data_IF_311537261348
#
_entry.id   IF_311537261348
#
_cell.length_a   1.000
_cell.length_b   1.000
_cell.length_c   1.000
_cell.angle_alpha   90.00
_cell.angle_beta   90.00
_cell.angle_gamma   90.00
#
_symmetry.space_group_name_H-M   'P 1'
#
loop_
_entity.id
_entity.type
_entity.pdbx_description
1 polymer ?
#
# COMPACT_ATOMS: atom_id res chain seq x y z
N UNK A 1 56.71 -43.06 4.67
CA UNK A 1 56.22 -42.26 5.46
C UNK A 1 57.11 -40.82 4.59
N UNK A 2 56.36 -40.20 4.23
CA UNK A 2 56.08 -38.73 3.73
C UNK A 2 55.53 -37.98 2.92
N UNK A 3 54.15 -37.31 3.83
CA UNK A 3 53.21 -36.06 3.54
C UNK A 3 53.42 -35.25 2.10
N UNK A 4 52.14 -35.74 1.21
CA UNK A 4 51.66 -34.93 0.43
C UNK A 4 51.43 -33.59 0.75
N UNK A 5 52.43 -32.56 -0.13
CA UNK A 5 51.30 -31.33 0.19
C UNK A 5 50.48 -31.03 -1.07
N UNK A 6 48.94 -31.13 -1.00
CA UNK A 6 48.74 -30.31 -2.11
C UNK A 6 48.45 -28.88 -1.99
N UNK A 7 48.66 -27.50 -2.28
CA UNK A 7 48.29 -26.85 -1.99
C UNK A 7 47.11 -26.46 -2.56
N UNK A 8 45.66 -26.33 -2.30
CA UNK A 8 44.12 -26.48 -2.73
C UNK A 8 44.60 -24.87 -2.51
N UNK A 9 44.77 -24.37 -3.75
CA UNK A 9 44.26 -22.87 -3.85
C UNK A 9 42.85 -22.18 -3.35
N UNK A 10 42.56 -21.71 -2.87
CA UNK A 10 41.24 -21.59 -2.31
C UNK A 10 40.48 -20.67 -3.17
N UNK A 11 40.01 -20.41 -4.14
CA UNK A 11 38.95 -19.37 -4.90
C UNK A 11 37.66 -19.16 -3.47
N UNK A 12 38.22 -18.21 -3.17
CA UNK A 12 37.21 -17.42 -2.39
C UNK A 12 36.41 -16.13 -3.24
N UNK A 13 35.39 -17.08 -3.82
CA UNK A 13 34.21 -16.44 -4.82
C UNK A 13 33.23 -15.80 -3.65
N UNK A 14 34.03 -14.19 -3.64
CA UNK A 14 33.05 -13.47 -2.43
C UNK A 14 31.40 -12.94 -3.93
N UNK A 15 30.52 -13.83 -3.04
CA UNK A 15 29.60 -13.47 -3.84
C UNK A 15 29.27 -11.65 -2.66
N UNK A 16 29.57 -11.22 -3.42
CA UNK A 16 28.72 -9.78 -2.97
C UNK A 16 26.98 -10.01 -3.58
N UNK A 17 26.49 -10.59 -2.82
CA UNK A 17 25.43 -10.42 -2.73
C UNK A 17 24.89 -8.81 -2.79
N UNK A 18 24.34 -8.08 -4.12
CA UNK A 18 23.26 -6.55 -4.08
C UNK A 18 22.19 -7.73 -2.97
N UNK A 19 22.58 -7.05 -1.68
CA UNK A 19 21.31 -6.70 -1.30
C UNK A 19 20.67 -5.73 -1.43
N UNK A 20 19.88 -5.76 -2.80
CA UNK A 20 18.77 -4.31 -3.22
C UNK A 20 18.12 -4.47 -1.50
N UNK A 21 18.15 -3.15 -0.84
CA UNK A 21 16.98 -2.55 0.41
C UNK A 21 15.84 -3.05 -0.60
N UNK A 22 14.81 -4.09 0.19
CA UNK A 22 13.59 -4.33 -0.30
C UNK A 22 12.48 -2.24 0.14
N UNK A 23 12.36 -1.95 -1.21
CA UNK A 23 11.69 -0.49 -0.87
C UNK A 23 10.54 -0.88 -0.26
N UNK A 24 10.46 0.04 0.95
CA UNK A 24 8.85 0.09 1.60
C UNK A 24 7.54 -0.02 0.74
N UNK A 25 7.22 -1.69 0.65
CA UNK A 25 5.85 -1.28 0.24
C UNK A 25 4.63 -1.13 0.92
N UNK A 26 3.81 -0.09 0.77
CA UNK A 26 2.43 0.00 1.11
C UNK A 26 1.09 -1.40 1.39
N UNK A 27 2.02 -2.30 0.43
CA UNK A 27 0.49 -3.25 0.20
C UNK A 27 -0.39 -3.28 1.58
N UNK A 28 -0.34 -3.58 2.67
CA UNK A 28 -0.98 -3.73 3.51
C UNK A 28 -1.94 -2.61 3.35
N UNK A 29 -1.33 -1.48 3.32
CA UNK A 29 -2.76 -0.24 3.08
C UNK A 29 -3.41 -0.44 2.02
N UNK A 30 -2.60 -0.89 0.85
CA UNK A 30 -3.29 -1.19 -0.46
C UNK A 30 -4.99 -2.06 0.07
N UNK A 31 -4.34 -3.35 0.75
CA UNK A 31 -5.24 -4.15 0.46
C UNK A 31 -6.13 -3.63 1.93
N UNK A 32 -6.09 -3.13 2.74
CA UNK A 32 -6.84 -2.38 3.65
C UNK A 32 -7.70 -1.14 3.59
N UNK A 33 -7.40 -0.67 2.29
CA UNK A 33 -8.24 0.44 1.67
C UNK A 33 -9.13 -0.63 0.79
N UNK A 34 -8.72 -1.45 -0.20
CA UNK A 34 -9.50 -1.96 -1.23
C UNK A 34 -10.48 -2.97 -0.45
N UNK A 35 -10.47 -3.43 0.85
CA UNK A 35 -11.45 -4.02 1.92
C UNK A 35 -12.71 -3.13 1.77
N UNK A 36 -12.45 -2.39 2.06
CA UNK A 36 -13.65 -0.78 2.13
C UNK A 36 -13.71 0.18 0.64
N UNK A 37 -13.11 -0.56 -0.52
CA UNK A 37 -13.81 -0.11 -1.31
C UNK A 37 -13.13 1.16 -2.17
N UNK A 38 -12.21 1.82 -1.28
CA UNK A 38 -11.61 2.98 -1.53
C UNK A 38 -10.41 3.20 -2.78
N UNK A 39 -9.23 2.04 -2.31
CA UNK A 39 -8.49 1.96 -3.55
C UNK A 39 -8.81 0.43 -4.48
N UNK A 40 -8.68 0.42 -5.80
CA UNK A 40 -9.42 -0.28 -6.76
C UNK A 40 -8.12 -0.75 -7.68
N UNK A 41 -7.73 -2.15 -7.49
CA UNK A 41 -6.80 -2.91 -8.60
C UNK A 41 -7.28 -2.72 -9.94
N UNK A 42 -6.52 -3.55 -11.17
CA UNK A 42 -6.98 -3.78 -12.26
C UNK A 42 -6.54 -5.36 -12.18
N UNK A 43 -7.06 -6.16 -13.65
CA UNK A 43 -7.05 -7.79 -13.32
C UNK A 43 -5.68 -7.98 -13.09
N UNK A 44 -4.28 -7.21 -13.04
CA UNK A 44 -2.69 -7.48 -12.98
C UNK A 44 -2.38 -6.90 -11.52
N UNK A 45 -3.83 -7.01 -10.47
CA UNK A 45 -3.60 -7.07 -9.31
C UNK A 45 -3.40 -5.22 -8.71
N UNK A 46 -2.59 -4.83 -7.98
CA UNK A 46 -2.71 -3.27 -7.50
C UNK A 46 -1.96 -2.49 -7.88
N UNK A 47 -0.95 -2.57 -8.87
CA UNK A 47 -0.21 -2.25 -9.30
C UNK A 47 0.69 -0.77 -9.10
N UNK A 48 1.05 -1.35 -7.93
CA UNK A 48 1.86 -0.04 -6.76
C UNK A 48 2.68 0.25 -7.38
N UNK A 49 3.51 0.16 -8.18
CA UNK A 49 5.34 0.29 -9.18
C UNK A 49 4.87 0.83 -10.14
N UNK A 50 3.46 1.18 -10.81
CA UNK A 50 3.19 2.14 -11.58
C UNK A 50 3.25 3.69 -11.27
N UNK A 51 3.04 4.41 -12.01
CA UNK A 51 2.74 6.06 -12.00
C UNK A 51 0.97 6.04 -12.24
N UNK A 52 0.37 6.64 -11.05
CA UNK A 52 -1.35 6.96 -11.40
C UNK A 52 -0.90 8.14 -12.54
N UNK A 53 -2.44 7.88 -13.28
CA UNK A 53 -2.75 9.17 -13.62
C UNK A 53 -3.78 10.30 -12.74
N UNK A 54 -3.77 11.64 -13.00
CA UNK A 54 -4.73 12.59 -12.02
C UNK A 54 -5.97 12.11 -12.01
N UNK A 55 -6.40 11.63 -13.23
CA UNK A 55 -8.01 11.20 -12.62
C UNK A 55 -8.11 9.87 -11.62
N UNK A 56 -7.16 8.98 -11.95
CA UNK A 56 -7.18 7.64 -10.82
C UNK A 56 -6.64 8.15 -9.57
N UNK A 57 -5.65 9.31 -9.29
CA UNK A 57 -5.65 9.46 -7.90
C UNK A 57 -7.17 10.38 -7.38
N UNK A 58 -7.91 11.11 -8.53
CA UNK A 58 -8.63 12.40 -8.16
C UNK A 58 -9.99 11.00 -7.54
N UNK A 59 -9.88 9.91 -8.44
CA UNK A 59 -11.03 8.81 -7.78
C UNK A 59 -11.06 7.97 -6.62
N UNK A 60 -9.78 8.29 -6.39
CA UNK A 60 -9.48 7.54 -5.15
C UNK A 60 -10.01 8.44 -3.50
N UNK A 61 -9.74 10.33 -4.21
CA UNK A 61 -10.23 10.84 -2.95
C UNK A 61 -11.67 10.75 -3.20
N UNK A 62 -12.66 10.78 -4.16
CA UNK A 62 -13.72 10.81 -4.11
C UNK A 62 -14.39 9.75 -3.73
N UNK A 63 -13.67 8.39 -3.68
CA UNK A 63 -13.83 7.06 -2.92
C UNK A 63 -13.50 7.06 -1.44
N UNK A 64 -12.48 7.75 -1.03
CA UNK A 64 -11.73 8.07 0.37
C UNK A 64 -13.22 8.96 1.08
N UNK A 65 -13.98 9.96 0.29
CA UNK A 65 -14.52 10.74 1.02
C UNK A 65 -16.28 10.09 1.04
N UNK A 66 -16.29 8.67 0.72
CA UNK A 66 -17.70 7.83 0.39
C UNK A 66 -18.69 8.67 -0.81
N UNK A 67 -17.91 9.21 -1.87
CA UNK A 67 -19.00 10.44 -3.04
C UNK A 67 -18.68 10.01 -4.23
N UNK A 68 -18.45 8.61 -4.45
CA UNK A 68 -18.63 7.45 -5.36
C UNK A 68 -19.67 7.68 -6.07
N UNK A 69 -20.85 7.53 -5.50
CA UNK A 69 -22.54 7.15 -5.66
C UNK A 69 -22.79 8.79 -6.45
N UNK A 70 -22.69 9.66 -5.62
CA UNK A 70 -23.20 11.04 -5.85
C UNK A 70 -22.17 11.35 -6.98
N UNK A 71 -21.22 11.14 -7.26
CA UNK A 71 -20.06 11.88 -8.63
C UNK A 71 -20.76 10.75 -9.53
N UNK A 72 -21.22 9.80 -9.79
CA UNK A 72 -21.66 9.11 -10.71
C UNK A 72 -23.15 9.84 -11.32
N UNK A 73 -24.08 10.28 -10.50
CA UNK A 73 -25.19 10.89 -10.92
C UNK A 73 -24.41 11.75 -11.76
N UNK A 74 -23.75 12.46 -11.68
CA UNK A 74 -23.18 13.85 -12.46
C UNK A 74 -22.84 13.64 -13.73
N UNK A 75 -22.42 12.72 -14.73
CA UNK A 75 -22.20 11.76 -15.87
C UNK A 75 -22.42 12.73 -16.96
N UNK A 76 -23.93 12.75 -16.89
CA UNK A 76 -24.79 13.63 -17.98
C UNK A 76 -24.41 15.41 -17.38
N UNK A 77 -23.85 15.75 -17.08
CA UNK A 77 -23.76 16.90 -16.91
C UNK A 77 -22.36 17.49 -17.59
N UNK A 78 -22.53 18.42 -17.88
CA UNK A 78 -21.07 19.21 -19.20
C UNK A 78 -20.38 19.32 -18.10
N UNK A 79 -19.41 18.92 -17.84
CA UNK A 79 -17.38 19.20 -17.71
C UNK A 79 -17.08 20.79 -17.96
N UNK A 80 -16.93 21.43 -17.01
CA UNK A 80 -16.23 22.70 -17.12
C UNK A 80 -14.30 22.82 -17.75
N UNK A 81 -14.21 21.45 -17.72
CA UNK A 81 -12.88 20.77 -18.63
C UNK A 81 -13.21 20.39 -19.59
N UNK A 82 -12.54 20.84 -20.69
CA UNK A 82 -12.90 19.71 -21.90
C UNK A 82 -11.63 18.55 -22.38
N UNK A 83 -10.88 18.42 -21.43
CA UNK A 83 -9.76 16.83 -21.71
C UNK A 83 -10.61 16.17 -20.67
N UNK A 84 -11.84 15.73 -20.17
CA UNK A 84 -12.53 14.90 -19.54
C UNK A 84 -13.60 14.25 -20.44
N UNK A 85 -13.12 12.60 -20.34
CA UNK A 85 -13.91 11.71 -21.14
C UNK A 85 -14.83 11.21 -19.90
N UNK A 86 -16.12 10.89 -20.95
CA UNK A 86 -17.56 10.46 -20.49
C UNK A 86 -17.47 10.09 -19.21
N UNK A 87 -16.82 8.64 -19.09
CA UNK A 87 -16.17 7.90 -17.57
C UNK A 87 -16.42 8.53 -16.65
N UNK A 88 -15.25 9.90 -16.80
CA UNK A 88 -14.44 10.56 -15.55
C UNK A 88 -15.23 11.33 -15.44
N UNK A 89 -16.22 11.88 -15.91
CA UNK A 89 -16.97 13.03 -15.88
C UNK A 89 -17.57 13.35 -14.84
N UNK A 90 -18.33 12.56 -14.32
CA UNK A 90 -19.50 12.48 -12.91
C UNK A 90 -18.41 12.79 -11.40
N UNK A 91 -17.01 12.22 -12.02
CA UNK A 91 -15.92 12.59 -10.86
C UNK A 91 -15.39 13.52 -10.55
N UNK A 92 -14.77 14.50 -11.87
CA UNK A 92 -14.16 15.52 -11.98
C UNK A 92 -15.53 16.75 -11.65
N UNK A 93 -16.85 16.63 -12.08
CA UNK A 93 -17.76 17.70 -12.26
C UNK A 93 -17.77 17.49 -10.27
N UNK A 94 -17.84 16.56 -9.76
CA UNK A 94 -18.09 16.58 -8.29
C UNK A 94 -17.47 17.04 -7.42
N UNK A 95 -15.77 16.89 -8.33
CA UNK A 95 -14.71 17.24 -7.68
C UNK A 95 -14.73 19.04 -7.50
N UNK A 96 -14.98 19.46 -8.77
CA UNK A 96 -15.32 21.03 -8.96
C UNK A 96 -16.35 21.28 -8.15
N UNK A 97 -16.66 20.93 -8.24
CA UNK A 97 -18.29 21.69 -7.44
C UNK A 97 -18.33 21.71 -5.90
N UNK A 98 -17.53 20.94 -5.58
CA UNK A 98 -17.49 20.82 -3.67
C UNK A 98 -15.87 21.30 -3.55
N UNK A 99 -15.18 22.16 -4.36
CA UNK A 99 -14.09 22.31 -4.35
C UNK A 99 -12.89 21.62 -4.36
N UNK A 100 -12.80 20.51 -4.52
CA UNK A 100 -11.50 19.43 -4.35
C UNK A 100 -10.90 19.45 -5.60
N UNK A 101 -11.43 20.11 -6.33
CA UNK A 101 -10.15 20.30 -7.57
C UNK A 101 -10.48 21.70 -8.51
N UNK A 102 -9.39 22.51 -8.92
CA UNK A 102 -9.76 23.68 -9.78
C UNK A 102 -9.06 23.51 -11.48
N UNK A 103 -8.63 22.15 -11.49
CA UNK A 103 -8.31 21.74 -12.60
C UNK A 103 -6.64 22.35 -12.74
N UNK A 104 -6.04 22.86 -14.14
CA UNK A 104 -4.78 23.05 -14.75
C UNK A 104 -4.88 24.64 -14.69
N UNK A 105 -5.72 25.47 -15.06
CA UNK A 105 -6.09 26.43 -15.74
C UNK A 105 -6.52 26.08 -17.32
N UNK A 106 -6.96 27.37 -17.89
CA UNK A 106 -7.16 26.76 -19.43
C UNK A 106 -8.45 26.14 -19.69
N UNK A 107 -9.34 26.11 -18.76
CA UNK A 107 -10.19 24.18 -19.13
C UNK A 107 -9.73 23.08 -19.14
N UNK A 108 -8.57 23.03 -18.67
CA UNK A 108 -8.21 21.49 -18.90
C UNK A 108 -7.79 21.06 -17.02
N UNK A 109 -8.25 20.22 -16.56
CA UNK A 109 -8.23 18.88 -15.35
C UNK A 109 -6.87 18.53 -15.57
N UNK A 110 -6.42 18.16 -16.90
CA UNK A 110 -5.59 17.05 -17.12
C UNK A 110 -5.55 15.45 -16.39
N UNK A 111 -6.44 15.25 -17.47
CA UNK A 111 -7.06 13.47 -17.00
C UNK A 111 -5.83 12.57 -17.15
N UNK A 112 -5.23 12.43 -18.18
CA UNK A 112 -4.19 11.65 -18.40
C UNK A 112 -2.76 11.89 -17.90
N UNK A 113 -2.70 13.32 -17.71
CA UNK A 113 -1.25 13.73 -16.87
C UNK A 113 -0.80 12.62 -15.63
N UNK A 114 0.52 12.82 -15.38
CA UNK A 114 0.93 11.49 -14.44
C UNK A 114 0.67 12.67 -13.40
N UNK A 115 0.39 12.28 -12.53
CA UNK A 115 -0.18 12.49 -10.91
C UNK A 115 0.56 12.90 -10.36
N UNK A 116 1.10 14.15 -9.62
CA UNK A 116 2.63 14.54 -9.21
C UNK A 116 2.05 14.27 -7.20
N UNK A 117 3.35 14.36 -6.11
CA UNK A 117 2.39 14.35 -4.83
C UNK A 117 2.42 15.60 -4.87
N UNK A 118 2.64 16.75 -4.67
CA UNK A 118 2.12 18.22 -5.03
C UNK A 118 0.67 18.04 -5.34
N UNK A 119 -0.04 17.68 -6.48
CA UNK A 119 -1.32 17.70 -6.71
C UNK A 119 -2.23 16.60 -5.79
N UNK A 120 -1.49 16.07 -5.56
CA UNK A 120 -2.36 14.91 -4.80
C UNK A 120 -1.79 15.13 -2.89
N UNK A 121 -1.14 15.69 -2.87
CA UNK A 121 -1.33 16.48 -1.25
C UNK A 121 -2.60 17.87 -1.24
N UNK A 122 -2.05 18.35 -2.76
CA UNK A 122 -3.61 19.50 -2.28
C UNK A 122 -4.61 18.79 -2.43
N UNK A 123 -5.10 17.78 -3.15
CA UNK A 123 -6.57 16.95 -2.90
C UNK A 123 -6.78 16.51 -1.82
N UNK A 124 -5.81 15.65 -0.63
CA UNK A 124 -5.86 15.53 0.54
C UNK A 124 -6.10 16.84 1.35
N UNK A 125 -5.17 17.63 1.59
CA UNK A 125 -5.73 18.79 2.17
C UNK A 125 -7.11 19.60 1.82
N UNK A 126 -7.69 19.70 0.88
CA UNK A 126 -8.74 19.84 0.45
C UNK A 126 -9.63 19.48 1.14
N UNK A 127 -9.93 17.84 0.91
CA UNK A 127 -10.95 16.88 1.52
C UNK A 127 -10.52 17.15 2.99
N UNK A 128 -9.47 17.38 3.71
CA UNK A 128 -9.47 17.95 5.13
C UNK A 128 -9.81 19.03 5.26
N UNK A 129 -10.46 19.87 4.98
CA UNK A 129 -10.91 21.07 4.87
C UNK A 129 -9.79 22.52 5.25
N UNK A 130 -8.51 22.66 4.65
CA UNK A 130 -7.60 23.08 4.34
C UNK A 130 -7.84 23.95 3.07
N UNK A 131 -7.47 25.04 2.97
CA UNK A 131 -7.94 25.94 1.39
C UNK A 131 -6.12 26.56 0.94
N UNK A 132 -6.31 26.28 -0.16
CA UNK A 132 -5.15 27.09 -1.12
C UNK A 132 -5.38 27.97 -1.69
N UNK A 133 -7.06 28.58 -1.56
CA UNK A 133 -7.40 29.76 -2.28
C UNK A 133 -6.50 31.18 -1.03
N UNK A 134 -6.02 32.33 -2.19
CA UNK A 134 -5.41 33.10 -1.72
C UNK A 134 -4.76 32.80 -0.48
N UNK A 135 -3.86 31.83 -0.76
CA UNK A 135 -3.04 31.06 0.04
C UNK A 135 -3.27 31.52 1.77
N UNK A 136 -4.72 30.84 1.85
CA UNK A 136 -5.57 30.93 3.35
C UNK A 136 -4.57 30.14 4.10
N UNK A 137 -4.75 29.51 3.81
CA UNK A 137 -3.66 28.40 4.65
C UNK A 137 -2.38 27.99 3.98
N UNK A 138 -2.14 26.87 2.81
CA UNK A 138 -1.33 26.96 2.20
C UNK A 138 -1.21 27.36 0.61
N UNK A 139 -0.31 27.67 0.21
CA UNK A 139 0.15 27.49 -1.31
C UNK A 139 -0.05 26.46 -2.06
N UNK A 140 -0.08 26.29 -3.52
CA UNK A 140 0.03 24.66 -4.04
C UNK A 140 1.53 24.41 -4.28
N UNK A 141 2.29 25.35 -4.40
CA UNK A 141 3.64 25.39 -4.15
C UNK A 141 4.11 24.60 -2.65
N UNK A 142 3.50 25.32 -1.56
CA UNK A 142 4.08 24.71 -0.41
C UNK A 142 3.40 23.54 0.13
N UNK A 143 2.44 23.13 -0.84
CA UNK A 143 1.23 22.29 -0.26
C UNK A 143 2.02 20.69 0.55
N UNK A 144 3.20 20.35 0.11
CA UNK A 144 3.93 19.04 0.66
C UNK A 144 4.49 19.29 1.86
N UNK A 145 4.66 20.78 2.21
CA UNK A 145 5.64 21.49 3.71
C UNK A 145 4.73 21.09 3.99
N UNK A 146 3.66 21.96 3.66
CA UNK A 146 2.34 22.19 4.62
C UNK A 146 1.62 20.92 5.29
N UNK A 147 1.58 19.94 4.58
CA UNK A 147 0.81 18.40 4.73
C UNK A 147 2.16 17.80 5.61
N UNK A 148 3.25 17.41 5.67
CA UNK A 148 4.07 17.16 6.53
C UNK A 148 3.97 17.82 7.93
N UNK A 149 3.61 19.37 7.93
CA UNK A 149 3.54 20.21 9.54
C UNK A 149 2.43 19.87 10.24
N UNK A 150 1.24 19.77 9.34
CA UNK A 150 0.17 18.67 9.86
C UNK A 150 -0.04 17.37 10.43
N UNK A 151 0.79 16.57 9.95
CA UNK A 151 1.27 15.26 9.92
C UNK A 151 0.41 14.40 9.04
N UNK A 152 -0.15 14.87 7.78
CA UNK A 152 -0.67 14.37 6.69
C UNK A 152 0.68 13.75 6.16
N UNK A 153 1.97 13.80 6.05
CA UNK A 153 2.87 13.39 5.87
C UNK A 153 3.96 13.26 6.75
N UNK A 154 3.95 11.78 7.08
CA UNK A 154 5.50 11.34 7.32
C UNK A 154 6.73 11.89 6.81
N UNK A 155 7.63 11.77 7.56
CA UNK A 155 9.35 11.78 6.53
C UNK A 155 9.44 10.82 5.65
N UNK A 156 9.04 10.02 5.49
CA UNK A 156 9.28 8.60 4.42
C UNK A 156 8.61 8.86 3.53
N UNK A 157 7.29 9.32 3.42
CA UNK A 157 7.06 9.98 2.19
C UNK A 157 6.97 11.04 1.67
N UNK A 158 7.35 12.19 2.69
CA UNK A 158 7.62 13.61 2.25
C UNK A 158 8.97 13.71 1.63
N UNK A 159 9.98 12.86 1.69
CA UNK A 159 11.42 12.37 1.05
C UNK A 159 11.19 11.21 -0.07
N UNK A 160 10.51 10.38 -0.01
CA UNK A 160 9.67 9.84 -1.44
C UNK A 160 9.02 10.79 -2.54
N UNK A 161 8.23 11.89 -2.23
CA UNK A 161 7.98 12.81 -3.21
C UNK A 161 8.98 13.68 -3.75
N UNK A 162 9.37 14.01 -3.19
CA UNK A 162 10.74 14.94 -3.28
C UNK A 162 11.77 13.99 -3.79
N UNK A 163 11.81 13.24 -3.97
CA UNK A 163 13.59 12.22 -4.30
C UNK A 163 13.48 11.00 -5.02
N UNK A 164 12.12 10.75 -5.58
CA UNK A 164 11.89 9.64 -6.21
C UNK A 164 10.67 9.58 -6.96
N UNK A 165 10.48 8.57 -8.50
CA UNK A 165 9.23 8.70 -8.84
C UNK A 165 7.90 8.56 -8.03
N UNK A 166 6.82 9.60 -8.83
CA UNK A 166 5.56 9.30 -7.73
C UNK A 166 4.65 8.04 -8.42
N UNK A 167 4.56 6.77 -7.51
CA UNK A 167 4.09 5.96 -7.83
C UNK A 167 2.82 5.20 -7.09
N UNK A 168 1.55 4.50 -7.94
CA UNK A 168 0.45 4.44 -6.60
C UNK A 168 0.75 3.73 -5.33
N UNK A 169 1.80 3.43 -5.16
CA UNK A 169 2.11 2.86 -3.45
C UNK A 169 2.06 4.00 -2.71
N UNK A 170 2.70 5.34 -3.58
CA UNK A 170 2.64 6.54 -2.48
C UNK A 170 1.14 6.69 -1.86
N UNK A 171 0.11 7.35 -3.24
CA UNK A 171 -1.34 7.63 -3.24
C UNK A 171 -1.69 6.56 -2.09
N UNK A 172 -1.76 5.35 -2.27
CA UNK A 172 -2.38 4.19 -1.22
C UNK A 172 -1.53 4.97 0.54
N UNK A 173 -0.72 5.09 0.51
CA UNK A 173 0.37 5.25 2.00
C UNK A 173 -0.91 6.98 2.51
N UNK A 174 -0.79 7.80 1.32
CA UNK A 174 -0.82 9.06 1.34
C UNK A 174 -2.07 9.44 2.11
N UNK A 175 -3.50 8.39 1.48
CA UNK A 175 -4.77 7.88 1.03
C UNK A 175 -4.75 7.51 3.10
N UNK A 176 -4.03 6.66 3.13
CA UNK A 176 -4.34 6.01 4.57
C UNK A 176 -3.87 6.99 5.72
N UNK A 177 -2.79 7.74 5.21
CA UNK A 177 -2.89 8.63 6.15
C UNK A 177 -3.51 9.82 6.31
N UNK A 178 -4.16 10.50 5.37
CA UNK A 178 -5.49 11.16 5.48
C UNK A 178 -6.71 10.80 6.51
N UNK A 179 -6.96 9.75 6.72
CA UNK A 179 -7.70 9.20 7.26
C UNK A 179 -7.87 9.00 9.09
N UNK A 180 -6.00 9.33 9.21
CA UNK A 180 -5.56 9.09 10.51
C UNK A 180 -5.90 11.03 11.02
N UNK A 181 -5.37 11.79 10.01
CA UNK A 181 -4.99 13.29 10.07
C UNK A 181 -6.37 13.64 10.51
N UNK A 182 -6.21 14.89 11.10
CA UNK A 182 -7.48 15.97 12.06
C UNK A 182 -8.29 16.65 10.80
N UNK A 183 -9.21 16.30 10.72
CA UNK A 183 -9.88 17.51 9.97
C UNK A 183 -9.95 18.93 10.25
N UNK A 184 -9.64 19.94 9.38
CA UNK A 184 -9.77 21.11 10.12
C UNK A 184 -10.43 21.95 11.16
N UNK A 185 -10.00 22.17 12.14
CA UNK A 185 -11.05 22.96 12.87
C UNK A 185 -12.11 22.02 13.99
N UNK A 186 -11.93 20.74 13.40
CA UNK A 186 -13.30 19.57 13.84
C UNK A 186 -12.82 19.20 14.94
N UNK A 187 -11.23 18.68 15.50
CA UNK A 187 -11.29 18.20 16.96
C UNK A 187 -10.99 16.65 16.30
N UNK A 188 -11.29 15.94 15.32
CA UNK A 188 -11.37 14.88 15.22
C UNK A 188 -10.81 14.75 13.87
N UNK A 189 -10.19 12.98 13.72
CA UNK A 189 -9.67 12.72 12.41
C UNK A 189 -10.67 12.27 11.25
N UNK A 190 -10.23 12.19 10.05
CA UNK A 190 -11.15 12.10 8.97
C UNK A 190 -11.84 10.84 8.94
N UNK A 191 -11.28 9.79 9.08
CA UNK A 191 -11.80 8.39 9.89
C UNK A 191 -12.86 8.95 10.97
N UNK A 192 -12.95 9.43 11.70
CA UNK A 192 -13.97 9.68 12.76
C UNK A 192 -14.99 10.45 12.13
N UNK A 193 -14.73 11.29 11.45
CA UNK A 193 -15.24 11.96 10.50
C UNK A 193 -16.49 11.30 9.41
N UNK A 194 -15.67 10.30 8.83
CA UNK A 194 -16.40 9.16 7.93
C UNK A 194 -17.68 8.63 8.94
N UNK A 195 -16.97 8.17 9.91
CA UNK A 195 -17.99 7.47 10.88
C UNK A 195 -19.34 7.95 11.28
N UNK A 196 -19.01 9.32 11.88
CA UNK A 196 -20.08 10.02 12.18
C UNK A 196 -20.79 10.44 11.19
N UNK A 197 -20.41 10.75 9.48
CA UNK A 197 -21.51 10.85 8.49
C UNK A 197 -22.02 10.00 8.03
N UNK A 198 -21.75 8.49 8.45
CA UNK A 198 -22.21 7.08 8.25
C UNK A 198 -21.95 6.82 6.62
N UNK A 199 -20.46 7.44 6.24
CA UNK A 199 -19.83 6.64 5.36
C UNK A 199 -19.40 5.32 5.64
N UNK A 200 -18.32 5.30 7.08
CA UNK A 200 -17.63 3.80 7.34
C UNK A 200 -19.01 3.56 8.52
N UNK A 201 -18.74 2.47 8.79
CA UNK A 201 -19.06 1.68 9.67
C UNK A 201 -17.86 2.06 11.25
N UNK A 202 -18.21 1.77 12.38
CA UNK A 202 -17.21 1.38 13.24
C UNK A 202 -16.32 -0.19 13.30
N UNK A 203 -17.05 -1.22 12.78
CA UNK A 203 -15.61 -2.34 12.39
C UNK A 203 -15.35 -1.88 11.20
N UNK A 204 -15.42 -1.05 10.26
CA UNK A 204 -14.75 -0.37 9.09
C UNK A 204 -13.53 0.16 9.60
N UNK A 205 -13.86 0.94 10.39
CA UNK A 205 -13.28 2.20 11.17
C UNK A 205 -11.89 1.61 12.11
N UNK A 206 -12.32 0.73 12.61
CA UNK A 206 -11.50 -0.31 13.88
C UNK A 206 -10.09 -0.93 12.83
N UNK A 207 -10.54 -1.81 11.34
CA UNK A 207 -9.69 -2.24 10.70
C UNK A 207 -8.30 -1.52 10.35
N UNK A 208 -9.03 -0.06 9.85
CA UNK A 208 -8.17 1.05 9.40
C UNK A 208 -7.28 1.37 10.39
N UNK A 209 -7.42 1.40 11.74
CA UNK A 209 -6.38 1.72 12.50
C UNK A 209 -5.20 0.67 12.64
N UNK A 210 -4.06 1.25 12.34
CA UNK A 210 -2.77 0.56 12.97
C UNK A 210 -2.88 0.87 14.64
N UNK A 211 -2.90 -0.36 14.91
CA UNK A 211 -2.42 -0.83 16.57
C UNK A 211 -1.19 -1.56 16.41
N UNK A 212 -0.08 -0.82 16.76
CA UNK A 212 1.41 -1.09 17.03
C UNK A 212 1.22 -2.31 18.16
N UNK A 213 0.56 -2.43 19.19
CA UNK A 213 -0.23 -3.63 19.82
C UNK A 213 -1.46 -4.39 19.03
N UNK A 214 -1.23 -4.31 17.91
CA UNK A 214 -2.43 -5.51 16.98
C UNK A 214 -2.02 -6.64 17.41
N UNK A 215 -2.82 -7.13 18.78
CA UNK A 215 -2.64 -9.20 18.23
C UNK A 215 -2.67 -9.10 17.14
N UNK A 216 -1.67 -9.69 16.92
CA UNK A 216 -1.47 -10.70 15.30
C UNK A 216 -3.17 -11.27 15.05
N UNK A 217 -3.65 -10.72 13.94
CA UNK A 217 -5.04 -10.90 12.88
C UNK A 217 -4.20 -12.16 12.93
N UNK A 218 -5.52 -13.49 13.33
CA UNK A 218 -5.22 -14.55 13.08
C UNK A 218 -5.72 -14.92 11.86
N UNK A 219 -5.23 -14.83 10.65
CA UNK A 219 -5.61 -15.11 8.73
C UNK A 219 -6.30 -16.25 9.11
N UNK A 220 -7.34 -16.08 8.41
CA UNK A 220 -8.37 -17.37 8.35
C UNK A 220 -7.35 -18.27 6.82
N UNK A 221 -7.99 -19.83 7.51
CA UNK A 221 -6.80 -20.43 6.21
C UNK A 221 -7.17 -20.47 4.69
N UNK A 222 -8.22 -19.14 4.23
CA UNK A 222 -8.01 -19.16 3.13
C UNK A 222 -7.71 -17.51 2.57
N UNK A 223 -7.49 -16.47 3.47
CA UNK A 223 -6.37 -15.42 3.16
C UNK A 223 -4.62 -15.98 3.72
N UNK A 224 -4.81 -16.89 4.23
CA UNK A 224 -3.21 -17.12 4.59
C UNK A 224 -2.94 -18.21 2.83
N UNK A 225 -3.99 -18.84 2.82
CA UNK A 225 -3.85 -19.35 1.13
C UNK A 225 -4.02 -18.53 0.00
N UNK A 226 -3.97 -17.23 -0.20
CA UNK A 226 -4.11 -16.38 -1.04
C UNK A 226 -2.51 -15.55 -1.03
N UNK A 227 -1.72 -15.13 0.08
CA UNK A 227 -0.76 -15.04 0.45
C UNK A 227 0.68 -15.82 0.57
N UNK A 228 0.14 -17.07 -0.15
CA UNK A 228 1.28 -18.51 -0.11
C UNK A 228 2.10 -18.30 -1.28
N UNK A 229 3.19 -17.51 -1.28
CA UNK A 229 3.96 -17.93 -2.57
C UNK A 229 5.01 -19.17 -2.48
N UNK A 230 4.15 -19.78 -2.57
CA UNK A 230 5.15 -21.13 -3.02
C UNK A 230 5.88 -21.60 -1.35
N UNK A 231 6.97 -21.70 -1.43
CA UNK A 231 8.46 -22.14 -0.60
C UNK A 231 8.31 -21.98 0.67
N UNK A 232 9.04 -22.38 1.28
CA UNK A 232 9.17 -23.32 2.88
C UNK A 232 10.58 -23.53 3.13
N UNK A 233 11.10 -23.31 4.25
CA UNK A 233 11.90 -23.68 4.71
C UNK A 233 12.11 -25.35 5.81
N UNK A 234 12.39 -26.80 5.56
CA UNK A 234 12.37 -27.45 6.79
C UNK A 234 13.55 -27.62 7.55
N UNK A 235 13.73 -27.54 8.70
CA UNK A 235 14.76 -27.84 9.93
C UNK A 235 14.40 -28.80 10.59
N UNK A 236 15.48 -30.29 10.42
CA UNK A 236 15.02 -31.59 11.00
C UNK A 236 16.04 -31.84 11.57
N UNK A 237 15.78 -32.49 12.47
CA UNK A 237 16.14 -33.31 13.79
C UNK A 237 16.08 -34.45 13.82
N UNK A 238 17.37 -35.25 13.60
CA UNK A 238 17.25 -36.56 13.70
C UNK A 238 17.41 -37.28 14.86
N UNK A 239 16.91 -38.73 15.30
CA UNK A 239 17.04 -39.42 16.50
C UNK A 239 18.21 -39.26 17.47
N UNK A 240 19.48 -39.57 16.29
CA UNK A 240 20.53 -38.93 16.46
C UNK A 240 21.27 -37.85 17.68
N UNK A 241 20.06 -36.82 17.19
CA UNK A 241 20.40 -35.36 17.55
C UNK A 241 21.27 -34.62 16.73
N UNK A 242 21.30 -35.39 15.42
CA UNK A 242 22.32 -34.37 14.23
C UNK A 242 20.99 -33.59 13.24
N UNK A 243 20.63 -32.81 12.89
CA UNK A 243 20.35 -31.31 12.39
C UNK A 243 20.92 -31.12 11.35
N UNK A 244 19.91 -30.96 10.35
CA UNK A 244 19.98 -30.56 8.89
C UNK A 244 18.88 -29.68 8.21
N UNK A 245 19.19 -29.24 7.16
CA UNK A 245 17.72 -28.73 6.47
C UNK A 245 17.27 -28.75 4.93
N UNK A 246 16.23 -27.87 4.35
CA UNK A 246 15.97 -28.80 2.71
C UNK A 246 14.87 -27.55 2.94
N UNK A 247 14.12 -27.69 1.39
CA UNK A 247 13.40 -26.81 1.19
C UNK A 247 11.91 -27.36 1.03
N UNK A 248 10.65 -27.26 0.85
CA UNK A 248 9.57 -27.52 0.47
C UNK A 248 8.62 -26.81 -0.23
N UNK A 249 7.45 -27.18 -0.28
CA UNK A 249 6.28 -26.29 -0.90
C UNK A 249 5.17 -27.05 -0.36
N UNK A 250 4.00 -25.66 -0.17
CA UNK A 250 2.72 -26.04 0.10
C UNK A 250 2.00 -26.37 -1.40
N UNK A 251 1.37 -27.59 -0.97
CA UNK A 251 0.74 -27.56 -2.03
C UNK A 251 -1.11 -27.85 -1.93
N UNK A 252 -1.37 -27.80 -0.66
CA UNK A 252 -3.14 -27.63 -0.52
C UNK A 252 -3.27 -26.72 0.82
N UNK A 253 -4.54 -26.21 1.23
CA UNK A 253 -5.23 -25.60 2.46
C UNK A 253 -4.67 -26.27 3.85
N UNK A 254 -4.66 -27.28 3.34
CA UNK A 254 -4.62 -28.22 5.02
C UNK A 254 -3.01 -28.12 5.31
N UNK A 255 -2.24 -27.19 4.93
CA UNK A 255 -0.74 -27.56 5.30
C UNK A 255 0.46 -28.92 4.41
N UNK A 256 -0.10 -29.59 3.81
CA UNK A 256 0.58 -30.51 3.19
C UNK A 256 1.16 -29.49 2.40
N UNK A 257 2.37 -30.69 3.00
CA UNK A 257 3.73 -30.28 2.08
C UNK A 257 4.84 -31.39 1.24
N UNK A 258 5.21 -31.23 0.03
CA UNK A 258 5.58 -31.71 -0.61
C UNK A 258 7.63 -31.52 -0.31
N UNK A 259 8.04 -31.98 -0.21
CA UNK A 259 9.42 -32.01 -0.25
C UNK A 259 10.69 -33.24 -0.64
N UNK A 260 11.48 -33.31 -0.76
CA UNK A 260 12.60 -34.40 -1.58
C UNK A 260 12.87 -35.42 -0.24
N UNK A 261 12.55 -36.32 -0.51
CA UNK A 261 12.56 -37.23 0.60
C UNK A 261 13.61 -37.50 1.52
N UNK A 262 14.76 -37.35 0.86
CA UNK A 262 16.25 -37.07 2.25
C UNK A 262 16.41 -36.08 3.12
N UNK A 263 15.24 -35.15 3.10
CA UNK A 263 15.10 -33.91 3.79
C UNK A 263 14.64 -34.72 4.85
N UNK A 264 13.45 -35.33 4.98
CA UNK A 264 12.86 -36.08 5.76
C UNK A 264 13.01 -37.45 6.32
N UNK A 265 13.75 -38.51 5.72
CA UNK A 265 14.73 -39.39 6.07
C UNK A 265 15.43 -39.62 7.32
N UNK A 266 14.57 -40.44 8.46
CA UNK A 266 15.56 -40.32 9.65
C UNK A 266 14.99 -39.16 10.66
N UNK A 267 13.97 -38.74 10.18
CA UNK A 267 13.66 -37.23 11.33
C UNK A 267 12.52 -37.54 12.36
N UNK A 268 12.98 -37.25 13.46
CA UNK A 268 12.77 -37.61 14.87
C UNK A 268 11.40 -36.15 14.81
N UNK A 269 11.97 -34.85 14.51
CA UNK A 269 11.55 -34.09 14.56
C UNK A 269 11.33 -32.90 13.09
N UNK A 270 10.10 -32.12 12.87
CA UNK A 270 10.29 -31.22 11.28
C UNK A 270 9.97 -29.62 12.23
N UNK A 271 10.90 -29.23 11.79
CA UNK A 271 10.59 -27.48 11.96
C UNK A 271 10.34 -26.88 10.50
N UNK A 272 9.07 -26.55 10.48
CA UNK A 272 8.96 -25.33 9.14
C UNK A 272 8.97 -24.14 9.84
N UNK A 273 9.73 -23.41 8.36
CA UNK A 273 10.47 -22.00 8.52
C UNK A 273 9.40 -21.29 7.36
N UNK A 274 8.73 -20.57 7.78
CA UNK A 274 8.11 -19.68 6.56
C UNK A 274 8.93 -18.50 6.22
N UNK A 275 8.67 -17.80 4.83
CA UNK A 275 9.30 -16.80 4.39
C UNK A 275 9.21 -15.37 5.18
N UNK A 276 8.35 -15.56 5.63
CA UNK A 276 8.10 -14.14 7.09
C UNK A 276 8.53 -14.71 8.38
N UNK A 277 9.14 -15.65 8.60
CA UNK A 277 10.16 -16.31 9.79
C UNK A 277 9.30 -17.12 10.84
N UNK A 278 8.11 -17.37 10.36
CA UNK A 278 7.37 -17.94 11.27
C UNK A 278 7.10 -19.52 11.44
N UNK A 279 7.92 -19.81 12.84
CA UNK A 279 8.33 -21.77 13.51
C UNK A 279 6.87 -22.47 13.04
N UNK A 280 7.23 -23.67 12.51
CA UNK A 280 5.82 -24.52 13.20
C UNK A 280 6.46 -25.75 13.66
N UNK A 281 5.84 -26.67 13.94
CA UNK A 281 6.45 -28.04 14.36
C UNK A 281 5.82 -29.36 14.52
#
# INVERSE_FOLDING_TARGET
>A
MKKIRFILLLIAFILIANVQASAISYEMHAEKLSTIGIFKGTENGYELERQPTRLEGLIMLIRLLGKENEALKLNKEQSVFIDVPDWGRGYVNYAYKNGLTKGLGNGLFGTNDILDGKSYTTFLLRALGYSDKNNADFSWQDAVLFGKSIGLLDEEIFNKINNSTFIRDYIVKMTYDALQTYVKDNGFTLLKKLVNDGVLTDIQAQNLIFNENSQKKELTSIEIGRLSKGAVMLHVVGYDNSAWSGSGFYIDSNGGIVTNYHVINGAKSIKIIDDDGSIYT
#
